data_IF_240017795001
#
_entry.id   IF_240017795001
#
_cell.length_a   1.000
_cell.length_b   1.000
_cell.length_c   1.000
_cell.angle_alpha   90.00
_cell.angle_beta   90.00
_cell.angle_gamma   90.00
#
_symmetry.space_group_name_H-M   'P 1'
#
loop_
_entity.id
_entity.type
_entity.pdbx_description
1 polymer ?
#
# COMPACT_ATOMS: atom_id res chain seq x y z
N UNK A 1 1.22 -0.96 -34.81
CA UNK A 1 -0.32 -1.05 -34.34
C UNK A 1 -0.55 -1.91 -33.21
N UNK A 2 -1.18 -3.27 -33.04
CA UNK A 2 -1.65 -3.51 -31.97
C UNK A 2 -0.87 -3.52 -30.80
N UNK A 3 0.30 -3.52 -30.57
CA UNK A 3 1.28 -3.36 -29.58
C UNK A 3 1.31 -2.25 -28.68
N UNK A 4 1.08 -1.53 -29.88
CA UNK A 4 0.66 0.38 -28.97
C UNK A 4 -0.47 0.58 -28.65
N UNK A 5 -1.54 -0.06 -29.31
CA UNK A 5 -3.34 0.57 -28.92
C UNK A 5 -2.92 -0.41 -27.43
N UNK A 6 -2.33 -1.60 -27.50
CA UNK A 6 -2.48 -2.47 -25.78
C UNK A 6 -1.44 -1.34 -24.61
N UNK A 7 -0.44 -1.02 -25.09
CA UNK A 7 -0.02 0.07 -24.52
C UNK A 7 -0.47 0.97 -24.04
N UNK A 8 -1.40 1.84 -25.19
CA UNK A 8 -2.32 2.89 -24.38
C UNK A 8 -3.59 2.63 -23.97
N UNK A 9 -4.02 1.38 -23.94
CA UNK A 9 -5.03 0.55 -23.02
C UNK A 9 -4.67 0.52 -21.63
N UNK A 10 -3.35 0.07 -21.54
CA UNK A 10 -3.21 -0.01 -19.72
C UNK A 10 -2.74 0.80 -19.13
N UNK A 11 -2.33 2.12 -20.30
CA UNK A 11 -1.79 3.52 -19.34
C UNK A 11 -3.11 4.11 -18.86
N UNK A 12 -3.91 4.18 -19.57
CA UNK A 12 -5.32 4.59 -19.08
C UNK A 12 -5.95 3.41 -18.21
N UNK A 13 -6.11 1.88 -17.97
CA UNK A 13 -6.47 1.91 -16.60
C UNK A 13 -5.72 2.13 -15.74
N UNK A 14 -4.67 2.00 -15.75
CA UNK A 14 -3.42 2.22 -14.56
C UNK A 14 -3.69 3.72 -14.02
N UNK A 15 -3.73 4.46 -14.79
CA UNK A 15 -4.21 6.35 -14.94
C UNK A 15 -5.79 6.07 -13.97
N UNK A 16 -6.50 5.11 -14.23
CA UNK A 16 -7.68 5.68 -13.45
C UNK A 16 -7.61 4.98 -12.25
N UNK A 17 -7.39 3.44 -12.19
CA UNK A 17 -7.10 3.32 -10.89
C UNK A 17 -6.33 3.84 -9.75
N UNK A 18 -5.03 4.24 -10.41
CA UNK A 18 -4.26 5.62 -9.63
C UNK A 18 -5.20 6.77 -8.66
N UNK A 19 -6.28 7.56 -10.20
CA UNK A 19 -7.16 7.98 -9.25
C UNK A 19 -7.90 7.63 -8.32
N UNK A 20 -8.56 6.89 -8.90
CA UNK A 20 -9.41 6.22 -7.37
C UNK A 20 -8.78 6.06 -6.55
N UNK A 21 -7.89 5.50 -6.14
CA UNK A 21 -6.29 5.66 -5.72
C UNK A 21 -6.13 6.57 -4.32
N UNK A 22 -6.20 7.48 -5.34
CA UNK A 22 -5.82 8.77 -4.76
C UNK A 22 -7.29 9.64 -4.05
N UNK A 23 -8.41 9.11 -4.16
CA UNK A 23 -9.70 9.35 -3.91
C UNK A 23 -9.77 8.30 -2.24
N UNK A 24 -9.19 7.47 -2.79
CA UNK A 24 -9.09 6.22 -1.20
C UNK A 24 -8.32 7.03 -0.42
N UNK A 25 -6.92 7.23 -0.56
CA UNK A 25 -6.23 7.81 0.45
C UNK A 25 -6.88 9.32 1.22
N UNK A 26 -7.69 10.09 0.36
CA UNK A 26 -7.78 11.21 0.64
C UNK A 26 -9.35 10.55 2.24
N UNK A 27 -10.09 9.51 1.59
CA UNK A 27 -11.40 9.18 2.07
C UNK A 27 -10.58 8.72 3.24
N UNK A 28 -9.43 7.93 3.46
CA UNK A 28 -8.87 7.37 4.58
C UNK A 28 -8.52 8.26 5.46
N UNK A 29 -8.01 9.79 4.85
CA UNK A 29 -7.27 10.05 6.11
C UNK A 29 -8.88 11.04 6.62
N UNK A 30 -9.72 11.45 6.09
CA UNK A 30 -11.38 11.38 6.68
C UNK A 30 -12.15 10.82 7.22
N UNK A 31 -11.03 9.38 7.23
CA UNK A 31 -11.99 8.54 8.21
C UNK A 31 -11.13 7.56 9.34
N UNK A 32 -10.24 8.23 9.46
CA UNK A 32 -8.79 7.37 11.16
C UNK A 32 -8.65 6.50 10.38
N UNK A 33 -8.53 6.48 9.20
CA UNK A 33 -7.95 4.50 8.64
C UNK A 33 -6.59 5.09 8.47
N UNK A 34 -6.00 3.22 8.49
CA UNK A 34 -4.82 3.33 8.62
C UNK A 34 -4.21 1.89 7.87
N UNK A 35 -2.91 2.23 7.32
CA UNK A 35 -2.28 1.37 7.13
C UNK A 35 -1.84 0.06 8.02
N UNK A 36 -2.07 -1.10 7.44
CA UNK A 36 -1.08 -2.08 8.22
C UNK A 36 -0.15 -3.06 7.50
N UNK A 37 -0.27 -2.86 6.38
CA UNK A 37 0.70 -3.72 5.08
C UNK A 37 0.75 -2.54 3.63
N UNK A 38 2.33 -2.62 3.92
CA UNK A 38 2.98 -1.99 2.73
C UNK A 38 3.80 -3.01 1.76
N UNK A 39 3.54 -3.26 0.63
CA UNK A 39 3.77 -4.57 -0.47
C UNK A 39 4.20 -3.78 -1.90
N UNK A 40 5.54 -3.77 -1.76
CA UNK A 40 5.78 -3.07 -3.14
C UNK A 40 6.10 -4.64 -4.21
N UNK A 41 5.33 -4.19 -5.23
CA UNK A 41 5.12 -4.87 -6.43
C UNK A 41 6.15 -4.77 -7.93
N UNK A 42 6.26 -5.57 -8.64
CA UNK A 42 6.88 -5.16 -9.79
C UNK A 42 6.05 -4.56 -10.43
N UNK A 43 4.76 -3.64 -10.31
CA UNK A 43 3.94 -2.58 -10.68
C UNK A 43 3.62 -1.13 -10.44
N UNK A 44 3.86 -1.37 -8.93
CA UNK A 44 3.26 -0.42 -7.58
C UNK A 44 3.25 -0.60 -6.50
N UNK A 45 2.43 -0.63 -6.07
CA UNK A 45 2.01 -0.98 -4.40
C UNK A 45 0.95 -1.27 -4.09
N UNK A 46 0.74 -2.16 -3.14
CA UNK A 46 -0.10 -2.42 -2.01
C UNK A 46 -0.63 -1.83 -0.75
N UNK A 47 -1.43 -1.28 -0.34
CA UNK A 47 -1.51 -0.83 0.93
C UNK A 47 -2.57 -1.92 1.45
N UNK A 48 -2.43 -2.78 2.75
CA UNK A 48 -3.87 -3.07 3.65
C UNK A 48 -4.09 -2.14 4.46
N UNK A 49 -5.18 -1.79 4.62
CA UNK A 49 -5.97 -1.09 5.76
C UNK A 49 -6.47 -1.75 6.33
N UNK A 50 -6.71 -1.11 7.95
CA UNK A 50 -6.89 -1.54 8.96
C UNK A 50 -8.78 -2.10 9.12
N UNK A 51 -9.44 -1.80 8.15
CA UNK A 51 -10.96 -2.41 7.80
C UNK A 51 -10.90 -3.53 6.54
N UNK A 52 -9.83 -3.98 6.18
CA UNK A 52 -9.19 -5.13 5.30
C UNK A 52 -9.27 -4.48 3.88
N UNK A 53 -9.49 -3.31 3.91
CA UNK A 53 -9.79 -3.14 2.13
C UNK A 53 -8.31 -2.79 1.57
N UNK A 54 -7.70 -2.64 0.21
CA UNK A 54 -6.34 -2.67 -0.08
C UNK A 54 -6.62 -1.41 -1.54
N UNK A 55 -5.75 -0.03 -1.01
CA UNK A 55 -5.72 0.40 -2.04
C UNK A 55 -4.49 0.13 -3.11
N UNK A 56 -4.49 0.47 -3.84
CA UNK A 56 -3.42 -0.09 -4.91
C UNK A 56 -3.10 1.32 -6.07
N UNK A 57 -1.52 1.43 -5.79
CA UNK A 57 -1.30 2.77 -6.58
C UNK A 57 0.36 2.02 -7.46
N UNK A 58 -0.31 2.31 -9.04
CA UNK A 58 0.79 1.78 -10.37
C UNK A 58 1.64 3.25 -10.38
N UNK A 59 2.96 2.46 -10.73
CA UNK A 59 4.15 3.79 -11.16
C UNK A 59 4.48 3.58 -12.25
N UNK A 60 3.79 2.54 -12.97
CA UNK A 60 3.78 2.00 -14.76
C UNK A 60 5.26 0.96 -14.28
N UNK A 61 5.63 0.30 -15.64
CA UNK A 61 6.25 -0.84 -15.58
C UNK A 61 7.67 0.63 -15.75
N UNK A 62 9.02 0.19 -15.47
CA UNK A 62 10.26 1.19 -16.43
C UNK A 62 10.37 0.52 -17.59
N UNK A 63 10.53 1.75 -18.53
CA UNK A 63 10.47 1.12 -19.64
C UNK A 63 12.03 1.57 -20.14
N UNK A 64 12.29 0.99 -21.23
CA UNK A 64 13.66 1.07 -21.71
C UNK A 64 13.46 2.31 -22.62
N UNK A 65 14.85 3.07 -22.51
CA UNK A 65 14.95 4.87 -22.35
C UNK A 65 15.11 4.46 -24.56
N UNK A 66 14.24 5.09 -24.81
CA UNK A 66 13.95 5.32 -25.92
C UNK A 66 14.62 6.57 -26.62
N UNK A 67 15.05 7.00 -27.66
CA UNK A 67 16.01 8.28 -28.04
C UNK A 67 14.37 9.34 -28.42
N UNK A 68 13.45 8.96 -28.48
CA UNK A 68 12.16 9.86 -28.66
C UNK A 68 11.21 9.34 -28.05
N UNK A 69 10.46 9.76 -26.83
CA UNK A 69 9.33 9.69 -26.90
C UNK A 69 9.02 10.12 -25.31
N UNK A 70 8.77 11.45 -24.40
CA UNK A 70 8.82 11.52 -23.38
C UNK A 70 7.04 11.24 -22.54
N UNK A 71 7.02 10.52 -22.39
CA UNK A 71 5.51 9.94 -22.00
C UNK A 71 5.06 11.04 -21.12
N UNK A 72 3.63 11.30 -21.79
CA UNK A 72 2.58 12.55 -21.57
C UNK A 72 1.38 12.15 -21.20
N UNK A 73 1.35 12.40 -20.00
CA UNK A 73 -0.13 11.84 -18.79
C UNK A 73 -0.40 12.89 -18.41
N UNK A 74 -2.08 13.28 -18.33
CA UNK A 74 -2.47 14.61 -17.44
C UNK A 74 -1.93 14.59 -15.85
N UNK A 75 -1.38 15.84 -15.47
CA UNK A 75 -1.12 15.58 -13.79
C UNK A 75 -2.68 15.83 -13.29
N UNK A 76 -2.81 14.41 -12.69
CA UNK A 76 -4.01 14.54 -12.13
C UNK A 76 -3.39 14.31 -10.31
N UNK A 77 -3.85 15.35 -9.70
CA UNK A 77 -3.95 15.80 -8.19
C UNK A 77 -4.90 16.15 -7.31
N UNK A 78 -4.93 16.52 -6.10
CA UNK A 78 -5.71 16.72 -5.14
C UNK A 78 -5.54 18.16 -4.51
N UNK A 79 -5.68 19.32 -4.38
CA UNK A 79 -5.42 20.55 -3.34
C UNK A 79 -6.38 20.98 -2.34
N UNK A 80 -5.79 21.07 -1.40
CA UNK A 80 -6.54 21.18 -0.01
C UNK A 80 -6.75 22.96 -0.46
N UNK A 81 -8.29 23.18 -0.10
CA UNK A 81 -8.84 25.29 -0.47
C UNK A 81 -8.91 25.38 1.17
N UNK A 82 -9.39 27.03 1.39
CA UNK A 82 -9.37 27.41 2.23
C UNK A 82 -10.60 27.32 3.39
N UNK A 83 -11.67 26.63 2.37
CA UNK A 83 -13.11 26.05 2.51
C UNK A 83 -13.15 24.57 3.78
N UNK A 84 -11.63 23.89 3.60
CA UNK A 84 -11.53 22.90 4.76
C UNK A 84 -12.22 21.75 3.52
N UNK A 85 -11.93 22.31 2.36
CA UNK A 85 -11.99 21.13 1.18
C UNK A 85 -11.27 20.55 0.96
N UNK A 86 -11.25 19.43 -0.16
CA UNK A 86 -10.33 18.87 -1.26
C UNK A 86 -10.81 18.39 -2.20
N UNK A 87 -9.83 19.33 -3.56
CA UNK A 87 -10.78 19.29 -4.90
C UNK A 87 -9.44 18.60 -5.80
N UNK A 88 -10.09 18.15 -6.78
CA UNK A 88 -9.09 17.32 -7.95
C UNK A 88 -8.61 18.86 -8.97
N UNK A 89 -7.41 18.85 -9.11
CA UNK A 89 -6.71 19.12 -10.16
C UNK A 89 -5.94 18.60 -11.14
N UNK A 90 -6.46 19.13 -12.62
CA UNK A 90 -5.54 18.55 -13.64
C UNK A 90 -4.71 19.52 -14.12
N UNK A 91 -3.20 19.20 -13.82
CA UNK A 91 -2.48 20.64 -14.50
C UNK A 91 -2.05 21.94 -13.66
N UNK A 92 -2.45 21.30 -12.29
CA UNK A 92 -2.78 22.40 -11.39
C UNK A 92 -4.12 23.33 -11.04
N UNK A 93 -4.32 23.25 -12.30
CA UNK A 93 -5.78 23.68 -12.42
C UNK A 93 -7.13 22.55 -11.71
N UNK A 94 -7.90 23.53 -10.77
CA UNK A 94 -9.47 22.64 -10.46
C UNK A 94 -10.07 22.17 -11.67
N UNK A 95 -10.96 20.60 -11.80
CA UNK A 95 -11.13 20.08 -12.41
C UNK A 95 -12.79 20.21 -12.18
N UNK A 96 -13.75 20.84 -13.01
CA UNK A 96 -14.89 21.37 -12.47
C UNK A 96 -15.65 20.73 -13.03
N UNK A 97 -17.10 20.17 -12.54
CA UNK A 97 -18.20 19.50 -13.02
C UNK A 97 -19.07 20.13 -13.98
N UNK A 98 -20.16 19.62 -14.46
CA UNK A 98 -21.06 20.26 -15.65
C UNK A 98 -21.52 21.23 -15.08
N UNK A 99 -21.49 21.93 -14.12
CA UNK A 99 -22.02 23.09 -13.71
C UNK A 99 -21.03 23.75 -13.08
N UNK A 100 -20.07 23.48 -13.64
CA UNK A 100 -18.98 24.37 -13.55
C UNK A 100 -18.44 24.77 -12.19
N UNK A 101 -18.45 23.91 -11.27
CA UNK A 101 -18.00 24.23 -9.92
C UNK A 101 -17.02 23.46 -9.74
N UNK A 102 -16.16 23.21 -8.41
CA UNK A 102 -14.95 23.00 -8.53
C UNK A 102 -15.38 21.24 -8.38
N UNK A 103 -14.63 20.00 -8.45
CA UNK A 103 -14.99 18.71 -8.10
C UNK A 103 -14.11 18.26 -7.17
N UNK A 104 -15.17 17.90 -6.06
CA UNK A 104 -14.20 17.22 -4.43
C UNK A 104 -14.18 16.03 -4.52
N UNK A 105 -12.89 16.03 -3.93
CA UNK A 105 -12.15 14.98 -3.77
C UNK A 105 -12.62 13.95 -2.32
N UNK A 106 -12.91 14.53 -1.30
CA UNK A 106 -13.15 14.43 0.20
C UNK A 106 -14.53 14.05 0.49
N UNK A 107 -15.62 13.95 -0.52
CA UNK A 107 -17.17 13.93 -0.49
C UNK A 107 -17.73 15.09 1.04
N UNK A 108 -18.61 14.98 0.89
CA UNK A 108 -19.62 15.60 1.84
C UNK A 108 -19.55 14.84 3.16
N UNK A 109 -18.90 15.53 3.71
CA UNK A 109 -19.61 15.14 5.41
C UNK A 109 -20.83 14.87 5.88
N UNK A 110 -21.75 13.60 6.06
CA UNK A 110 -23.12 13.51 6.62
C UNK A 110 -23.05 14.29 7.95
N UNK A 111 -24.49 14.78 8.10
CA UNK A 111 -24.91 16.00 9.13
C UNK A 111 -24.14 15.10 10.40
N UNK A 112 -23.89 15.18 11.50
CA UNK A 112 -23.56 15.19 12.88
C UNK A 112 -25.24 15.09 13.31
N UNK A 113 -25.51 13.28 13.57
CA UNK A 113 -26.59 13.53 14.56
C UNK A 113 -26.60 13.94 15.66
N UNK A 114 -27.57 14.49 16.41
CA UNK A 114 -27.96 14.56 17.80
C UNK A 114 -27.52 13.88 18.67
N UNK A 115 -27.45 14.28 20.38
CA UNK A 115 -26.82 13.48 21.30
C UNK A 115 -27.52 12.28 21.17
N UNK A 116 -27.02 10.97 20.44
CA UNK A 116 -27.57 9.71 20.50
C UNK A 116 -27.90 9.15 19.08
N UNK A 117 -27.90 10.00 18.03
CA UNK A 117 -28.53 9.28 17.17
C UNK A 117 -27.59 9.13 16.11
N UNK A 118 -27.41 8.45 15.29
CA UNK A 118 -26.74 8.31 14.03
C UNK A 118 -26.49 9.12 12.66
N UNK A 119 -25.50 10.10 12.76
CA UNK A 119 -25.42 11.23 12.07
C UNK A 119 -25.81 10.24 10.59
N UNK A 120 -26.20 11.19 9.61
CA UNK A 120 -26.38 10.89 8.30
C UNK A 120 -25.26 10.47 7.63
N UNK A 121 -25.07 9.53 6.08
CA UNK A 121 -24.23 9.39 5.42
C UNK A 121 -23.76 10.00 4.61
N UNK A 122 -22.38 10.94 4.53
CA UNK A 122 -22.16 11.54 3.94
C UNK A 122 -21.93 11.19 2.18
N UNK A 123 -22.44 12.10 1.39
CA UNK A 123 -22.30 11.79 0.02
C UNK A 123 -20.73 11.67 -0.38
N UNK A 124 -20.06 10.44 -1.27
CA UNK A 124 -18.36 10.35 -1.64
C UNK A 124 -18.32 11.20 -2.44
N UNK A 125 -16.79 11.54 -2.69
CA UNK A 125 -15.97 12.79 -3.67
C UNK A 125 -16.75 12.38 -4.99
N UNK A 126 -16.57 13.13 -6.07
CA UNK A 126 -16.71 12.98 -7.11
C UNK A 126 -15.33 11.94 -7.52
N UNK A 127 -15.28 11.41 -8.69
CA UNK A 127 -14.18 10.57 -9.41
C UNK A 127 -13.95 10.96 -10.33
N UNK A 128 -12.85 11.65 -10.71
CA UNK A 128 -12.96 11.91 -12.61
C UNK A 128 -12.55 10.55 -13.24
N UNK A 129 -12.74 10.51 -14.53
CA UNK A 129 -12.49 9.71 -15.60
C UNK A 129 -11.15 10.15 -16.49
N UNK A 130 -10.25 9.14 -16.61
CA UNK A 130 -9.76 9.43 -18.00
C UNK A 130 -9.80 8.67 -19.04
N UNK A 131 -10.00 8.77 -20.45
CA UNK A 131 -10.07 7.98 -21.57
C UNK A 131 -9.04 8.46 -22.39
N UNK A 132 -9.18 7.90 -23.59
CA UNK A 132 -8.14 8.34 -24.87
C UNK A 132 -9.42 8.32 -25.93
N UNK A 133 -9.22 9.76 -26.75
CA UNK A 133 -10.42 9.91 -27.45
C UNK A 133 -9.50 8.69 -28.66
N UNK A 134 -9.90 7.87 -29.38
CA UNK A 134 -9.45 7.30 -30.40
C UNK A 134 -9.22 7.58 -31.58
N UNK A 135 -9.79 8.79 -31.67
CA UNK A 135 -9.70 9.16 -32.98
C UNK A 135 -8.62 10.50 -33.56
N UNK A 136 -8.87 11.32 -32.44
CA UNK A 136 -7.85 12.64 -32.19
C UNK A 136 -6.51 11.92 -31.67
N UNK A 137 -6.51 10.82 -30.78
CA UNK A 137 -5.25 10.23 -30.19
C UNK A 137 -5.19 11.21 -28.96
N UNK A 138 -6.09 12.01 -28.49
CA UNK A 138 -5.83 13.05 -27.18
C UNK A 138 -6.57 12.60 -26.04
N UNK A 139 -6.39 13.03 -25.09
CA UNK A 139 -6.88 12.31 -23.25
C UNK A 139 -7.84 13.27 -23.40
N UNK A 140 -9.21 12.65 -22.98
CA UNK A 140 -10.17 13.32 -22.51
C UNK A 140 -10.47 13.15 -20.63
N UNK A 141 -10.52 14.28 -20.19
CA UNK A 141 -11.32 13.74 -18.47
C UNK A 141 -12.54 14.03 -18.78
N UNK A 142 -13.51 13.10 -17.95
CA UNK A 142 -14.92 13.55 -17.36
C UNK A 142 -14.84 13.61 -15.91
N UNK A 143 -15.90 14.59 -15.65
CA UNK A 143 -16.50 14.75 -14.46
C UNK A 143 -17.50 14.34 -13.96
N UNK A 144 -18.41 13.56 -15.04
CA UNK A 144 -19.57 12.82 -14.60
C UNK A 144 -19.53 11.49 -14.36
N UNK A 145 -18.55 10.77 -14.09
CA UNK A 145 -18.84 9.55 -13.92
C UNK A 145 -18.29 8.93 -15.64
N UNK A 146 -18.33 9.19 -16.57
CA UNK A 146 -18.20 8.99 -17.93
C UNK A 146 -19.21 9.44 -19.06
N UNK A 147 -20.39 10.19 -18.42
CA UNK A 147 -21.35 10.57 -19.35
C UNK A 147 -20.99 11.54 -20.47
N UNK A 148 -19.79 12.34 -20.17
CA UNK A 148 -19.26 13.25 -21.20
C UNK A 148 -17.77 13.51 -20.75
N UNK A 149 -17.17 13.96 -21.93
CA UNK A 149 -15.91 14.03 -21.98
C UNK A 149 -15.76 15.04 -22.61
N UNK A 150 -14.41 15.87 -21.94
CA UNK A 150 -13.78 16.89 -22.75
C UNK A 150 -12.34 16.54 -23.18
N UNK A 151 -11.36 17.16 -23.78
CA UNK A 151 -10.53 17.30 -24.50
C UNK A 151 -9.49 18.07 -23.30
N UNK A 152 -8.34 17.25 -22.95
CA UNK A 152 -7.38 18.01 -22.16
C UNK A 152 -6.42 19.14 -22.57
N UNK A 153 -6.31 18.71 -23.94
CA UNK A 153 -5.13 19.24 -24.67
C UNK A 153 -3.63 18.15 -24.78
N UNK A 154 -3.65 17.37 -23.96
CA UNK A 154 -2.48 16.63 -23.79
C UNK A 154 -2.60 15.17 -24.81
N UNK A 155 -1.68 14.85 -26.03
CA UNK A 155 -1.81 13.56 -26.60
C UNK A 155 -1.18 12.52 -25.81
N UNK A 156 -2.17 11.12 -26.20
CA UNK A 156 -1.77 10.39 -25.93
C UNK A 156 -0.38 9.97 -26.25
N UNK A 157 0.63 9.71 -25.46
CA UNK A 157 1.89 8.74 -25.87
C UNK A 157 2.17 7.63 -25.14
N UNK A 158 2.41 6.08 -25.91
CA UNK A 158 2.38 5.32 -24.78
C UNK A 158 4.30 5.27 -24.78
N UNK A 159 5.17 4.77 -23.70
CA UNK A 159 6.42 4.54 -24.40
C UNK A 159 6.60 4.08 -25.93
N UNK A 160 7.47 4.71 -26.46
CA UNK A 160 8.02 3.83 -27.93
C UNK A 160 8.86 3.03 -27.19
N UNK A 161 8.76 1.75 -26.52
CA UNK A 161 9.22 0.90 -26.22
C UNK A 161 9.77 0.17 -27.58
N UNK A 162 10.96 0.82 -27.98
CA UNK A 162 11.64 -0.08 -28.95
C UNK A 162 12.41 -1.12 -28.27
N UNK A 163 12.34 -2.26 -28.67
CA UNK A 163 13.59 -3.14 -28.37
C UNK A 163 13.88 -2.65 -29.52
N UNK A 164 14.84 -2.25 -29.80
CA UNK A 164 16.27 -1.01 -31.11
C UNK A 164 15.62 -2.19 -31.91
N UNK A 165 15.15 -1.77 -32.96
CA UNK A 165 15.07 -2.50 -34.31
C UNK A 165 16.41 -2.16 -35.09
N UNK A 166 16.74 -3.74 -35.28
CA UNK A 166 18.47 -4.21 -35.48
C UNK A 166 19.51 -3.43 -34.57
N UNK A 167 20.09 -3.62 -33.53
CA UNK A 167 21.66 -4.28 -33.71
C UNK A 167 21.62 -6.13 -33.98
N UNK A 168 22.48 -6.35 -34.55
CA UNK A 168 23.08 -7.36 -35.04
C UNK A 168 22.87 -8.42 -33.52
N UNK A 169 22.21 -9.72 -34.08
CA UNK A 169 22.05 -10.71 -32.86
C UNK A 169 23.17 -11.14 -32.67
N UNK A 170 24.13 -10.70 -31.54
CA UNK A 170 25.06 -10.79 -30.55
C UNK A 170 24.40 -11.08 -28.95
N UNK A 171 24.85 -12.59 -28.95
CA UNK A 171 24.66 -12.46 -27.19
C UNK A 171 25.36 -11.41 -25.75
N UNK A 172 26.11 -10.66 -26.75
CA UNK A 172 26.75 -9.50 -25.86
C UNK A 172 26.28 -8.05 -26.43
N UNK A 173 24.98 -7.67 -26.99
CA UNK A 173 24.71 -6.44 -26.78
C UNK A 173 24.20 -5.85 -25.51
N UNK A 174 24.82 -4.59 -25.13
CA UNK A 174 24.10 -4.01 -23.73
C UNK A 174 22.63 -3.81 -23.82
N UNK A 175 22.24 -4.54 -22.90
CA UNK A 175 20.91 -4.15 -22.47
C UNK A 175 20.69 -2.33 -22.34
N UNK A 176 19.46 -1.93 -23.25
CA UNK A 176 19.30 -0.25 -22.93
C UNK A 176 18.94 0.02 -21.45
N UNK A 177 19.49 1.38 -21.27
CA UNK A 177 19.29 1.69 -19.67
C UNK A 177 17.60 1.70 -19.73
N UNK A 178 17.17 1.52 -18.35
CA UNK A 178 15.68 1.42 -17.77
C UNK A 178 15.93 2.70 -17.60
N UNK A 179 14.67 3.41 -18.49
CA UNK A 179 13.88 4.77 -18.33
C UNK A 179 13.20 4.53 -16.98
N UNK A 180 12.70 6.65 -16.93
CA UNK A 180 11.71 7.03 -15.74
C UNK A 180 10.55 5.63 -15.43
N UNK A 181 10.08 5.76 -14.12
CA UNK A 181 8.56 4.82 -13.96
C UNK A 181 7.57 6.08 -14.63
N UNK A 182 6.82 5.56 -15.55
CA UNK A 182 5.55 5.88 -16.22
C UNK A 182 4.43 6.58 -16.18
N UNK A 183 3.73 7.40 -15.77
CA UNK A 183 2.44 7.37 -15.93
C UNK A 183 1.77 7.61 -14.59
N UNK A 184 2.25 7.38 -13.63
CA UNK A 184 1.85 7.18 -12.21
C UNK A 184 1.10 8.68 -11.62
N UNK A 185 0.38 8.79 -10.17
CA UNK A 185 0.05 9.83 -9.90
C UNK A 185 1.23 10.01 -8.81
N UNK A 186 2.25 9.23 -8.68
CA UNK A 186 3.24 9.19 -7.76
C UNK A 186 4.27 9.79 -8.07
N UNK A 187 5.34 10.98 -7.32
CA UNK A 187 6.59 10.99 -8.03
C UNK A 187 7.69 9.88 -7.74
N UNK A 188 8.81 9.91 -8.48
CA UNK A 188 9.57 8.95 -8.65
C UNK A 188 10.14 9.10 -7.21
N UNK A 189 10.35 7.62 -6.70
CA UNK A 189 9.85 6.82 -5.04
C UNK A 189 9.33 7.99 -4.42
N UNK A 190 8.03 8.04 -4.49
CA UNK A 190 7.10 8.96 -4.08
C UNK A 190 6.40 8.31 -2.99
N UNK A 191 6.78 7.10 -2.49
CA UNK A 191 6.17 6.51 -1.29
C UNK A 191 7.39 5.95 -0.81
N UNK A 192 7.34 6.48 0.74
CA UNK A 192 7.99 6.36 1.83
C UNK A 192 7.49 6.00 3.01
N UNK A 193 7.95 4.60 3.43
CA UNK A 193 7.26 4.29 4.70
C UNK A 193 8.09 4.21 6.01
N UNK A 194 7.65 4.69 6.83
CA UNK A 194 7.97 5.08 8.39
C UNK A 194 7.25 4.43 9.12
N UNK A 195 8.24 4.53 10.49
CA UNK A 195 7.33 3.89 12.07
C UNK A 195 6.11 5.01 12.41
N UNK A 196 4.98 4.89 12.57
CA UNK A 196 4.13 5.29 12.73
C UNK A 196 2.79 5.84 11.81
N UNK A 197 4.05 6.38 10.18
CA UNK A 197 2.95 6.51 8.79
C UNK A 197 3.89 5.89 7.77
N UNK A 198 2.84 5.78 6.59
CA UNK A 198 3.68 6.44 5.05
C UNK A 198 3.27 7.44 4.58
N UNK A 199 3.97 8.20 3.89
CA UNK A 199 4.14 9.52 3.24
C UNK A 199 3.89 9.16 1.67
N UNK A 200 3.62 9.87 1.12
CA UNK A 200 3.13 9.57 -0.45
C UNK A 200 3.30 10.66 -1.11
N UNK A 201 4.40 11.30 -1.86
CA UNK A 201 4.57 12.43 -3.16
C UNK A 201 4.08 12.30 -4.05
N UNK A 202 3.02 13.22 -4.49
CA UNK A 202 2.57 13.19 -5.78
C UNK A 202 3.45 14.16 -6.87
N UNK A 203 3.53 13.55 -8.21
CA UNK A 203 3.88 14.40 -8.93
C UNK A 203 3.97 15.94 -8.70
N UNK A 204 3.16 16.78 -8.11
CA UNK A 204 3.41 18.04 -8.26
C UNK A 204 4.08 18.61 -7.05
N UNK A 205 4.46 17.39 -6.21
CA UNK A 205 5.67 17.65 -4.71
C UNK A 205 4.29 17.75 -3.53
N UNK A 206 3.13 17.47 -3.98
CA UNK A 206 2.43 17.33 -2.50
C UNK A 206 2.93 16.31 -2.00
N UNK A 207 2.14 16.22 -0.46
CA UNK A 207 2.46 15.19 0.19
C UNK A 207 1.17 14.51 1.13
N UNK A 208 0.69 13.50 0.91
CA UNK A 208 0.03 13.03 1.82
C UNK A 208 0.58 12.15 2.70
N UNK A 209 -0.11 11.40 4.21
CA UNK A 209 0.57 11.05 5.06
C UNK A 209 -0.64 10.42 5.76
N UNK A 210 -1.01 9.29 5.54
CA UNK A 210 -1.57 8.71 6.60
C UNK A 210 -0.84 7.58 7.36
N UNK A 211 -1.39 7.87 8.38
CA UNK A 211 -1.12 6.51 9.74
C UNK A 211 -0.96 5.31 9.39
N UNK A 212 0.14 4.80 9.61
CA UNK A 212 0.40 3.51 9.71
C UNK A 212 0.71 2.76 11.26
N UNK A 213 -0.36 1.95 11.36
CA UNK A 213 0.18 0.66 12.80
C UNK A 213 -0.35 -0.76 12.51
N UNK A 214 1.24 -0.83 12.40
CA UNK A 214 1.59 -2.46 12.46
C UNK A 214 1.11 -3.23 13.91
N UNK A 215 0.51 -4.13 13.71
CA UNK A 215 -0.51 -4.86 14.49
C UNK A 215 0.64 -5.58 15.17
N UNK A 216 0.80 -5.76 16.61
CA UNK A 216 1.80 -6.45 17.41
C UNK A 216 2.09 -8.18 16.56
N UNK A 217 2.91 -8.30 16.30
CA UNK A 217 3.69 -9.63 16.14
C UNK A 217 5.19 -10.30 16.40
N UNK A 218 4.70 -11.24 16.75
CA UNK A 218 5.96 -12.15 16.97
C UNK A 218 6.44 -12.66 15.96
N UNK A 219 7.85 -12.15 15.56
CA UNK A 219 9.19 -13.18 14.40
C UNK A 219 9.91 -13.93 15.46
N UNK A 220 9.82 -14.90 15.28
CA UNK A 220 10.86 -16.36 15.44
C UNK A 220 12.01 -16.17 14.45
N UNK A 221 12.80 -15.40 14.70
CA UNK A 221 14.28 -15.61 13.81
C UNK A 221 15.03 -16.89 13.65
N UNK A 222 14.87 -18.17 14.38
CA UNK A 222 15.16 -19.24 14.13
C UNK A 222 14.58 -19.93 13.35
N UNK A 223 12.95 -19.54 13.21
CA UNK A 223 12.02 -20.45 12.65
C UNK A 223 10.87 -20.62 13.62
N UNK A 224 10.01 -21.66 13.27
CA UNK A 224 9.20 -22.33 14.38
C UNK A 224 9.44 -23.59 14.65
N UNK A 225 10.27 -24.01 14.33
CA UNK A 225 10.51 -25.29 14.50
C UNK A 225 11.64 -26.06 15.52
N UNK A 226 11.99 -26.92 16.33
CA UNK A 226 13.42 -26.61 17.20
C UNK A 226 13.41 -28.34 18.07
N UNK A 227 14.94 -28.75 17.69
CA UNK A 227 14.92 -29.92 18.24
C UNK A 227 15.86 -29.31 19.61
N UNK A 228 15.78 -30.12 20.92
CA UNK A 228 16.04 -30.14 22.06
C UNK A 228 16.55 -31.67 22.19
N UNK A 229 17.63 -32.01 23.10
CA UNK A 229 17.79 -33.30 23.98
C UNK A 229 16.89 -32.93 24.99
N UNK A 230 16.26 -34.58 25.49
CA UNK A 230 15.48 -34.71 26.93
C UNK A 230 16.10 -34.41 28.12
N UNK A 231 15.20 -33.17 28.56
CA UNK A 231 15.02 -32.23 29.78
C UNK A 231 16.03 -30.91 29.56
N UNK A 232 16.22 -30.85 28.57
CA UNK A 232 17.12 -29.62 28.14
C UNK A 232 16.12 -28.50 28.18
N UNK A 233 17.00 -27.26 28.67
CA UNK A 233 16.06 -25.98 28.69
C UNK A 233 16.77 -25.19 27.55
N UNK A 234 16.13 -24.49 27.04
CA UNK A 234 16.21 -23.50 25.99
C UNK A 234 15.51 -22.45 25.95
N UNK A 235 16.02 -21.23 25.66
CA UNK A 235 15.34 -19.93 24.66
C UNK A 235 15.52 -19.52 23.49
N UNK A 236 14.07 -19.71 23.38
CA UNK A 236 14.03 -19.46 21.55
C UNK A 236 13.74 -17.96 21.21
N UNK A 237 14.53 -16.99 20.58
CA UNK A 237 14.51 -15.86 20.19
C UNK A 237 13.00 -15.47 19.47
N UNK A 238 12.26 -14.41 20.08
CA UNK A 238 11.44 -13.61 19.21
C UNK A 238 11.72 -11.91 19.07
N UNK A 239 11.65 -11.25 17.97
CA UNK A 239 11.53 -9.86 18.18
C UNK A 239 9.71 -9.47 17.58
N UNK A 240 9.39 -8.58 18.81
CA UNK A 240 8.32 -8.07 18.25
C UNK A 240 8.02 -7.04 17.35
N UNK A 241 7.49 -6.76 16.36
CA UNK A 241 7.23 -6.00 15.61
C UNK A 241 5.45 -5.66 15.60
N UNK A 242 5.04 -4.34 15.46
CA UNK A 242 4.07 -3.29 15.90
C UNK A 242 4.77 -2.27 16.48
N UNK A 243 3.70 -1.17 16.03
CA UNK A 243 3.77 -0.02 17.33
C UNK A 243 2.62 -0.01 18.05
N UNK A 244 1.75 0.38 19.42
CA UNK A 244 0.85 0.85 20.23
C UNK A 244 0.22 -0.06 21.16
N UNK A 245 0.49 0.20 22.66
CA UNK A 245 0.37 -0.37 23.68
C UNK A 245 1.24 -1.15 24.46
N UNK A 246 1.04 -1.80 25.69
CA UNK A 246 2.04 -2.52 25.87
C UNK A 246 1.28 -3.70 25.51
N UNK A 247 2.79 -4.77 25.06
CA UNK A 247 2.26 -6.41 24.42
C UNK A 247 2.23 -7.04 26.31
N UNK A 248 1.64 -8.07 26.00
CA UNK A 248 2.08 -8.80 26.92
C UNK A 248 1.98 -10.56 26.06
N UNK A 249 3.08 -10.92 26.48
CA UNK A 249 3.26 -12.41 25.68
C UNK A 249 3.05 -13.40 27.11
N UNK A 250 2.54 -14.66 26.74
CA UNK A 250 2.29 -15.75 27.57
C UNK A 250 2.96 -17.04 26.31
N UNK A 251 3.26 -17.91 27.19
CA UNK A 251 3.62 -19.37 26.73
C UNK A 251 3.22 -20.25 27.41
N UNK A 252 2.46 -21.60 26.59
CA UNK A 252 2.28 -22.72 27.33
C UNK A 252 2.70 -23.55 26.77
N UNK A 253 3.66 -24.71 27.63
CA UNK A 253 4.08 -25.88 26.72
C UNK A 253 2.94 -27.55 27.09
N UNK A 254 2.55 -27.99 25.91
CA UNK A 254 1.73 -29.50 26.26
C UNK A 254 2.71 -30.67 26.30
N UNK A 255 1.85 -31.47 26.86
CA UNK A 255 2.65 -33.13 26.38
C UNK A 255 4.26 -32.81 27.72
N UNK A 256 4.28 -32.20 28.75
CA UNK A 256 5.12 -32.55 29.26
C UNK A 256 6.13 -31.35 29.23
N UNK A 257 5.96 -30.87 28.04
CA UNK A 257 6.80 -29.25 28.00
C UNK A 257 6.22 -28.46 28.56
N UNK A 258 7.48 -27.67 29.61
CA UNK A 258 7.26 -26.22 30.50
C UNK A 258 7.34 -25.25 29.26
N UNK A 259 6.98 -24.18 29.20
CA UNK A 259 6.98 -22.91 28.31
C UNK A 259 6.56 -21.71 29.39
N UNK A 260 7.38 -20.74 29.03
CA UNK A 260 6.60 -19.52 29.80
C UNK A 260 7.74 -18.24 28.82
N UNK A 261 7.10 -17.12 28.59
CA UNK A 261 7.58 -15.96 28.32
C UNK A 261 8.72 -14.86 29.49
N UNK A 262 9.81 -14.94 28.49
CA UNK A 262 11.06 -14.32 29.57
C UNK A 262 10.79 -12.88 29.17
N UNK A 263 11.52 -11.79 30.08
CA UNK A 263 11.50 -10.47 29.60
C UNK A 263 11.61 -10.48 28.26
N UNK A 264 11.18 -8.87 28.04
CA UNK A 264 11.39 -8.14 27.10
C UNK A 264 12.50 -6.90 26.93
N UNK A 265 12.91 -6.77 26.10
CA UNK A 265 13.86 -5.15 25.93
C UNK A 265 12.60 -4.48 25.26
N UNK A 266 12.41 -3.44 25.88
CA UNK A 266 11.89 -2.71 25.59
C UNK A 266 12.17 -1.75 24.29
N UNK A 267 13.07 -1.47 24.41
CA UNK A 267 14.10 -0.47 23.54
C UNK A 267 14.22 -1.54 22.24
N UNK A 268 14.46 -2.94 22.27
CA UNK A 268 15.13 -3.33 21.06
C UNK A 268 13.94 -3.83 20.64
N UNK A 269 12.84 -4.06 21.55
CA UNK A 269 11.54 -5.26 21.25
C UNK A 269 12.22 -6.78 21.26
N UNK A 270 12.97 -6.97 21.66
CA UNK A 270 13.68 -8.24 21.62
C UNK A 270 13.15 -9.33 23.43
N UNK A 271 12.83 -10.18 22.33
CA UNK A 271 12.77 -11.36 24.17
C UNK A 271 12.65 -12.63 23.80
N UNK A 272 12.75 -13.58 25.15
CA UNK A 272 12.45 -15.62 24.12
C UNK A 272 11.57 -15.87 25.16
N UNK A 273 11.11 -17.13 24.31
CA UNK A 273 10.50 -18.29 24.90
C UNK A 273 11.61 -19.15 25.61
N UNK A 274 11.63 -19.25 27.48
CA UNK A 274 11.85 -20.08 28.06
C UNK A 274 11.17 -21.72 27.48
N UNK A 275 11.79 -22.70 27.37
CA UNK A 275 11.15 -23.78 27.28
C UNK A 275 12.06 -24.77 27.43
N UNK A 276 11.52 -25.81 28.65
CA UNK A 276 12.26 -27.10 29.13
C UNK A 276 11.33 -28.33 28.50
N UNK A 277 11.97 -29.13 27.79
CA UNK A 277 12.21 -30.53 27.65
C UNK A 277 11.96 -31.46 28.31
N UNK A 278 10.64 -32.56 28.49
CA UNK A 278 10.45 -33.55 29.18
C UNK A 278 11.86 -34.32 29.27
N UNK A 279 11.52 -35.05 30.21
CA UNK A 279 12.87 -36.35 30.58
C UNK A 279 12.98 -37.49 29.44
N UNK A 280 12.17 -37.54 29.11
CA UNK A 280 11.66 -38.66 27.11
C UNK A 280 11.35 -37.95 26.03
N UNK A 281 11.90 -38.88 24.95
CA UNK A 281 11.15 -38.63 23.92
C UNK A 281 9.77 -38.15 23.55
N UNK A 282 9.48 -36.76 23.18
CA UNK A 282 8.36 -36.09 23.08
C UNK A 282 8.30 -34.99 22.01
N UNK A 283 7.20 -35.13 21.34
CA UNK A 283 6.81 -34.19 20.59
C UNK A 283 5.51 -33.44 20.89
N UNK A 284 5.24 -31.90 20.32
CA UNK A 284 4.71 -31.11 21.06
C UNK A 284 4.85 -29.88 20.24
N UNK A 285 3.71 -28.94 20.73
CA UNK A 285 3.40 -27.41 20.16
C UNK A 285 3.57 -27.19 21.51
N UNK A 286 4.09 -25.58 21.79
CA UNK A 286 4.27 -24.88 22.53
C UNK A 286 3.05 -23.78 21.89
N UNK A 287 2.19 -23.57 22.51
CA UNK A 287 1.21 -22.14 22.28
C UNK A 287 2.43 -20.96 22.40
N UNK A 288 2.21 -19.65 22.01
CA UNK A 288 2.55 -18.26 22.07
C UNK A 288 1.33 -17.87 22.24
N UNK A 289 1.51 -16.71 22.64
CA UNK A 289 -0.09 -15.57 23.04
C UNK A 289 0.41 -14.25 23.36
N UNK A 290 0.14 -13.65 22.30
CA UNK A 290 0.64 -12.18 22.02
C UNK A 290 -0.72 -11.30 22.07
N UNK A 291 -0.79 -10.23 23.35
CA UNK A 291 -2.06 -9.38 23.73
C UNK A 291 -1.63 -8.23 23.72
N UNK A 292 -2.32 -6.73 23.13
CA UNK A 292 -2.05 -5.37 23.44
C UNK A 292 -3.25 -5.15 24.39
N UNK A 293 -3.88 -6.26 25.61
CA UNK A 293 -4.76 -5.66 26.67
C UNK A 293 -5.90 -5.41 26.16
N UNK A 294 -6.11 -4.98 24.59
CA UNK A 294 -7.43 -4.62 24.35
C UNK A 294 -8.45 -5.72 24.11
N UNK A 295 -8.06 -7.37 24.63
CA UNK A 295 -8.90 -8.15 24.07
C UNK A 295 -8.93 -8.86 22.82
N UNK A 296 -7.46 -8.21 21.76
CA UNK A 296 -7.24 -8.89 20.71
C UNK A 296 -5.82 -10.00 21.59
N UNK A 297 -5.68 -11.12 20.57
CA UNK A 297 -5.08 -11.98 20.69
C UNK A 297 -4.54 -12.83 19.83
N UNK A 298 -3.06 -12.69 19.02
CA UNK A 298 -2.53 -13.36 18.40
C UNK A 298 -1.86 -14.33 18.63
N UNK A 299 -1.70 -16.22 18.20
CA UNK A 299 -1.74 -17.19 18.80
C UNK A 299 -0.13 -17.47 17.76
N UNK A 300 0.46 -17.92 17.97
CA UNK A 300 1.49 -18.87 17.15
C UNK A 300 1.90 -20.20 17.95
N UNK A 301 2.37 -21.11 17.17
CA UNK A 301 2.78 -22.34 17.63
C UNK A 301 4.52 -22.71 17.01
N UNK A 302 5.00 -23.22 18.25
CA UNK A 302 6.19 -23.41 18.30
C UNK A 302 6.18 -25.03 18.07
N UNK A 303 6.77 -25.76 17.13
CA UNK A 303 7.00 -27.18 17.00
C UNK A 303 8.15 -28.00 17.38
N UNK A 304 8.35 -28.60 19.16
CA UNK A 304 9.46 -28.67 19.25
C UNK A 304 9.25 -30.06 19.79
N UNK A 305 10.87 -30.64 19.36
CA UNK A 305 10.73 -32.12 18.91
C UNK A 305 11.97 -32.09 20.70
N UNK A 306 12.02 -33.35 21.60
CA UNK A 306 13.14 -33.78 22.05
C UNK A 306 13.35 -35.45 21.89
N UNK A 307 14.82 -35.42 21.82
CA UNK A 307 15.08 -36.74 21.14
C UNK A 307 16.50 -37.37 22.33
#
# INVERSE_FOLDING_TARGET
MRKQLLAIENLQYELNVNISALASLVEALNSNKYIVTVTETLRGYEFGMNDGSIIRIYHGEKGMKGEDGELKVPLISVRDSSDGHVYWTMDGRFVRDGAGNCMRADGIKGATGDKGEQGGQGAPGGIPRMQIDMVSGMWEISSDNGKTWELTGVKASGKKGEIGDTGPDGPDGPTGEKGEWGGGILAPHGVEVQNGYVEFTLQDNKKIRLPRILPWRLVFPGGMDYEMRTGEAKQIPFVISGFGGTPSIYAVGDNGWLAEAGPVDEQAGEGFIGVVSPACESVATVLVLLTNGEGKCTTYFLHVVSR
#
